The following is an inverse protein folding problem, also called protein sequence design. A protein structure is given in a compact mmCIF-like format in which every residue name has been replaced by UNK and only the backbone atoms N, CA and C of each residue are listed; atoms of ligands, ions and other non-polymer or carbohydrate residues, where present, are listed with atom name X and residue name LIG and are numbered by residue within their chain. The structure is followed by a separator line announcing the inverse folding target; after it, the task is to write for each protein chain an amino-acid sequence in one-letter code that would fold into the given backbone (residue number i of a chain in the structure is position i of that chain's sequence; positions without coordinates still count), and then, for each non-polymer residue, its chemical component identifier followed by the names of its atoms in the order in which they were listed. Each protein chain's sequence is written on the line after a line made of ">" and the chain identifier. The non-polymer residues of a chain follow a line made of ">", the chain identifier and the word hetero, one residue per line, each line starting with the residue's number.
data_IF_986925488789
#
_entry.id   IF_986925488789
#
_cell.length_a   1.000
_cell.length_b   1.000
_cell.length_c   1.000
_cell.angle_alpha   90.00
_cell.angle_beta   90.00
_cell.angle_gamma   90.00
#
_symmetry.space_group_name_H-M   'P 1'
#
loop_
_entity.id
_entity.type
_entity.pdbx_description
1 polymer ?
#
# COMPACT_ATOMS: atom_id res chain seq x y z
N UNK A 1 45.05 3.40 25.54
CA UNK A 1 44.34 4.77 25.69
C UNK A 1 42.75 3.85 25.68
N UNK A 2 42.17 5.05 26.31
CA UNK A 2 40.66 4.34 26.11
C UNK A 2 40.41 4.69 24.65
N UNK A 3 39.06 3.94 24.19
CA UNK A 3 38.36 4.25 23.18
C UNK A 3 37.60 5.36 23.04
N UNK A 4 37.33 6.16 21.91
CA UNK A 4 36.53 7.52 21.72
C UNK A 4 35.25 6.99 21.72
N UNK A 5 35.12 5.52 21.20
CA UNK A 5 33.64 5.15 20.70
C UNK A 5 33.38 3.67 21.54
N UNK A 6 32.02 3.88 22.04
CA UNK A 6 31.48 2.97 22.57
C UNK A 6 32.16 1.30 22.25
N UNK A 7 32.65 0.79 23.39
CA UNK A 7 33.30 -0.91 22.83
C UNK A 7 32.64 -2.32 22.34
N UNK A 8 32.27 -2.35 21.00
CA UNK A 8 32.02 -3.23 21.02
C UNK A 8 32.51 -4.98 21.24
N UNK A 9 32.30 -5.64 21.57
CA UNK A 9 33.31 -7.01 21.64
C UNK A 9 32.79 -7.52 20.47
N UNK A 10 34.25 -8.41 20.23
CA UNK A 10 34.03 -8.97 19.06
C UNK A 10 34.42 -10.64 19.39
N UNK A 11 33.67 -11.38 18.79
CA UNK A 11 33.18 -12.49 18.99
C UNK A 11 34.02 -13.46 17.69
N UNK A 12 34.62 -14.76 18.24
CA UNK A 12 34.85 -15.79 16.93
C UNK A 12 34.39 -16.21 16.34
N UNK A 13 33.08 -15.55 16.11
CA UNK A 13 31.75 -15.99 14.94
C UNK A 13 31.97 -15.75 13.29
N UNK A 14 32.22 -16.91 12.88
CA UNK A 14 32.11 -16.83 11.10
C UNK A 14 31.30 -17.55 10.20
N UNK A 15 31.17 -17.46 9.57
CA UNK A 15 30.36 -18.00 8.44
C UNK A 15 31.12 -18.60 7.20
N UNK A 16 30.94 -20.13 7.00
CA UNK A 16 31.03 -20.25 5.80
C UNK A 16 30.46 -20.55 4.68
N UNK A 17 30.91 -19.59 3.30
CA UNK A 17 30.42 -19.41 1.85
C UNK A 17 31.20 -19.92 0.98
N UNK A 18 31.10 -20.90 -0.08
CA UNK A 18 31.42 -21.20 -1.01
C UNK A 18 32.51 -21.45 -0.52
N UNK A 19 33.37 -22.62 0.36
CA UNK A 19 34.27 -22.76 1.21
C UNK A 19 35.01 -21.72 1.49
N UNK A 20 35.00 -21.10 1.54
CA UNK A 20 35.30 -19.31 2.22
C UNK A 20 35.15 -19.02 3.66
N UNK A 21 35.81 -19.41 4.52
CA UNK A 21 35.39 -18.57 5.87
C UNK A 21 35.87 -16.90 5.91
N UNK A 22 34.21 -16.30 6.20
CA UNK A 22 34.28 -14.78 6.69
C UNK A 22 33.65 -14.63 7.77
N UNK A 23 34.52 -13.89 8.74
CA UNK A 23 34.51 -13.79 10.14
C UNK A 23 33.23 -12.53 10.35
N UNK A 24 32.59 -12.76 11.25
CA UNK A 24 31.47 -12.08 11.88
C UNK A 24 31.77 -11.78 13.07
N UNK A 25 32.39 -11.32 13.43
CA UNK A 25 32.37 -10.64 15.01
C UNK A 25 31.42 -10.37 15.86
N UNK A 26 29.98 -9.67 15.35
CA UNK A 26 29.53 -9.08 16.11
C UNK A 26 28.51 -9.57 15.62
N UNK A 27 28.25 -10.78 15.42
CA UNK A 27 27.03 -11.81 15.63
C UNK A 27 25.54 -12.09 16.24
N UNK A 28 26.46 -11.39 17.88
CA UNK A 28 25.45 -11.43 18.87
C UNK A 28 24.67 -9.90 18.72
N UNK A 29 24.95 -8.83 17.91
CA UNK A 29 24.51 -7.58 17.31
C UNK A 29 23.10 -8.09 16.88
N UNK A 30 23.09 -9.42 16.05
CA UNK A 30 21.34 -9.73 15.10
C UNK A 30 20.52 -10.09 16.10
N UNK A 31 20.79 -9.94 17.60
CA UNK A 31 19.45 -10.36 18.46
C UNK A 31 19.37 -8.94 19.10
N UNK A 32 18.50 -8.47 18.41
CA UNK A 32 17.86 -7.29 19.77
C UNK A 32 17.16 -7.33 21.32
N UNK A 33 17.27 -8.99 21.64
CA UNK A 33 16.48 -9.15 22.60
C UNK A 33 17.79 -9.24 23.60
N UNK A 34 19.21 -9.88 22.95
CA UNK A 34 20.21 -9.97 24.11
C UNK A 34 20.49 -8.13 24.93
N UNK A 35 20.83 -8.87 25.81
CA UNK A 35 21.18 -7.54 26.52
C UNK A 35 22.73 -7.06 26.20
N UNK A 36 23.58 -7.41 26.03
CA UNK A 36 24.64 -7.33 25.19
C UNK A 36 24.44 -5.88 24.51
N UNK A 37 23.36 -6.34 22.97
CA UNK A 37 22.94 -5.81 22.35
C UNK A 37 22.06 -4.47 22.30
N UNK A 38 21.58 -4.06 23.93
CA UNK A 38 20.55 -3.26 24.33
C UNK A 38 21.71 -2.24 24.68
N UNK A 39 22.60 -2.96 25.56
CA UNK A 39 24.01 -1.80 25.79
C UNK A 39 24.52 -1.06 24.64
N UNK A 40 25.02 -2.33 23.77
CA UNK A 40 25.52 -0.98 22.67
C UNK A 40 24.56 -0.28 21.96
N UNK A 41 23.30 -0.51 21.95
CA UNK A 41 22.47 0.81 21.39
C UNK A 41 22.55 1.84 22.18
N UNK A 42 22.12 1.51 23.28
CA UNK A 42 21.85 3.05 24.36
C UNK A 42 23.77 3.45 24.51
N UNK A 43 24.44 2.93 24.39
CA UNK A 43 25.80 3.95 24.47
C UNK A 43 26.00 5.00 23.23
N UNK A 44 25.86 3.93 22.14
CA UNK A 44 25.87 4.48 21.14
C UNK A 44 24.80 5.72 21.11
N UNK A 45 23.72 5.92 21.55
CA UNK A 45 22.94 7.22 21.46
C UNK A 45 23.32 8.28 22.59
N UNK A 46 24.00 7.60 23.33
CA UNK A 46 24.35 8.42 24.80
C UNK A 46 25.44 8.97 24.08
N UNK A 47 26.62 8.41 23.19
CA UNK A 47 27.70 8.84 22.60
C UNK A 47 27.83 9.73 21.75
N UNK A 48 26.12 9.84 20.57
CA UNK A 48 25.86 10.63 19.73
C UNK A 48 25.52 11.92 20.61
N UNK A 49 24.41 12.14 21.63
CA UNK A 49 24.03 12.99 22.23
C UNK A 49 25.31 14.04 22.83
N UNK A 50 25.97 13.12 23.39
CA UNK A 50 27.47 13.71 23.90
C UNK A 50 28.56 14.49 22.53
N UNK A 51 28.44 14.16 21.46
CA UNK A 51 29.35 14.47 20.41
C UNK A 51 28.32 15.72 19.99
N UNK A 52 27.45 15.91 20.07
CA UNK A 52 26.39 16.95 19.88
C UNK A 52 25.67 17.84 20.75
N UNK A 53 26.32 17.49 22.26
CA UNK A 53 26.09 18.50 22.72
C UNK A 53 26.63 19.81 22.52
N UNK A 54 27.50 20.43 22.33
CA UNK A 54 28.28 21.78 21.86
C UNK A 54 27.74 22.68 21.05
N UNK A 55 26.86 21.56 19.83
CA UNK A 55 25.76 22.61 18.79
C UNK A 55 24.40 22.05 19.00
N UNK A 56 23.62 22.08 20.54
CA UNK A 56 22.68 22.43 21.04
C UNK A 56 21.88 23.26 20.40
N UNK A 57 22.20 24.69 20.92
CA UNK A 57 21.86 26.15 20.12
C UNK A 57 21.46 25.74 18.80
N UNK A 58 22.25 25.33 17.89
CA UNK A 58 22.66 25.33 16.35
C UNK A 58 21.01 24.23 16.07
N UNK A 59 21.31 22.55 16.37
CA UNK A 59 19.83 22.28 16.35
C UNK A 59 18.48 22.41 16.78
N UNK A 60 18.68 23.75 17.84
CA UNK A 60 17.68 24.09 18.24
C UNK A 60 17.17 25.10 17.26
N UNK A 61 17.50 25.80 16.80
CA UNK A 61 17.80 26.67 15.49
C UNK A 61 17.12 26.04 14.46
N UNK A 62 17.84 25.10 14.43
CA UNK A 62 17.13 23.84 12.69
C UNK A 62 16.05 23.30 12.92
N UNK A 63 15.74 23.00 13.89
CA UNK A 63 14.39 22.66 14.23
C UNK A 63 12.91 23.77 13.98
N UNK A 64 13.45 24.55 15.04
CA UNK A 64 12.40 25.24 14.83
C UNK A 64 11.88 25.87 13.43
N UNK A 65 13.05 25.88 12.51
CA UNK A 65 12.97 26.83 11.22
C UNK A 65 12.65 25.62 10.50
N UNK A 66 13.04 24.31 10.92
CA UNK A 66 11.88 22.99 10.06
C UNK A 66 10.82 23.12 10.09
N UNK A 67 10.24 23.56 11.61
CA UNK A 67 9.06 23.07 12.39
C UNK A 67 8.26 23.97 11.83
N UNK A 68 8.52 25.32 11.86
CA UNK A 68 8.00 26.55 11.10
C UNK A 68 7.77 26.62 9.72
N UNK A 69 8.15 25.77 9.02
CA UNK A 69 7.65 25.70 7.35
C UNK A 69 7.58 24.58 7.42
N UNK A 70 7.16 23.89 8.68
CA UNK A 70 6.29 22.78 8.32
C UNK A 70 4.95 22.84 8.98
N UNK A 71 4.78 23.80 9.69
CA UNK A 71 3.17 24.13 10.31
C UNK A 71 2.48 24.74 9.79
N UNK A 72 1.86 24.10 8.66
CA UNK A 72 0.95 24.94 7.98
C UNK A 72 -0.33 23.91 7.47
N UNK A 73 -1.24 23.84 7.11
CA UNK A 73 -2.83 23.08 6.64
C UNK A 73 -2.45 22.22 5.80
N UNK A 74 -2.21 20.75 5.59
CA UNK A 74 -2.45 19.95 4.38
C UNK A 74 -3.70 19.39 4.45
N UNK A 75 -3.68 18.96 3.15
CA UNK A 75 -5.01 18.04 2.64
C UNK A 75 -4.67 16.93 1.93
N UNK A 76 -5.19 15.93 1.47
CA UNK A 76 -4.56 14.97 0.17
C UNK A 76 -5.78 15.26 -0.61
N UNK A 77 -6.00 14.85 -2.41
CA UNK A 77 -6.49 14.68 -2.65
C UNK A 77 -8.21 14.10 -2.46
N UNK A 78 -9.48 14.68 -2.56
CA UNK A 78 -10.32 14.49 -1.85
C UNK A 78 -11.27 12.89 -3.03
N UNK A 79 -11.52 11.90 -2.20
CA UNK A 79 -12.12 11.17 -2.77
C UNK A 79 -14.12 11.21 -2.61
N UNK A 80 -14.67 10.94 -3.50
CA UNK A 80 -16.22 11.02 -3.55
C UNK A 80 -17.08 9.79 -3.22
N UNK A 81 -17.09 9.87 -1.95
CA UNK A 81 -17.70 8.42 -1.51
C UNK A 81 -19.02 8.65 -1.00
N UNK A 82 -20.19 7.58 -1.35
CA UNK A 82 -21.51 7.77 -0.81
C UNK A 82 -22.08 9.28 -0.51
N UNK A 83 -22.16 10.09 -1.23
CA UNK A 83 -22.51 11.70 -0.96
C UNK A 83 -21.69 12.36 -0.58
N UNK A 84 -20.70 11.74 0.05
CA UNK A 84 -19.85 12.95 1.08
C UNK A 84 -18.29 12.83 0.00
N UNK A 85 -17.76 13.71 0.84
CA UNK A 85 -15.90 14.02 0.10
C UNK A 85 -15.17 13.76 1.21
N UNK A 86 -14.29 12.75 0.93
CA UNK A 86 -13.21 12.58 2.55
C UNK A 86 -12.02 12.74 1.68
N UNK A 87 -10.69 13.07 2.81
CA UNK A 87 -9.60 13.77 2.35
C UNK A 87 -9.19 13.37 3.60
N UNK A 88 -7.36 13.38 3.70
CA UNK A 88 -6.81 13.62 5.24
C UNK A 88 -6.84 14.90 4.92
N UNK A 89 -6.84 15.73 6.36
CA UNK A 89 -5.92 16.67 7.12
C UNK A 89 -4.93 16.53 8.18
N UNK A 90 -4.07 17.40 7.54
CA UNK A 90 -3.08 17.94 8.75
C UNK A 90 -3.26 19.51 8.89
N UNK A 91 -3.41 19.77 10.31
CA UNK A 91 -3.34 21.42 11.03
C UNK A 91 -1.79 21.87 10.61
N UNK A 92 -1.36 21.30 10.78
CA UNK A 92 0.70 21.93 10.66
C UNK A 92 1.61 20.74 11.21
N UNK A 93 1.23 20.61 12.69
CA UNK A 93 2.22 19.71 13.32
C UNK A 93 1.39 18.29 13.92
N UNK A 94 0.27 17.93 13.34
CA UNK A 94 -0.16 16.71 13.86
C UNK A 94 0.88 15.50 13.82
N UNK A 95 1.02 14.52 14.72
CA UNK A 95 2.01 13.54 13.99
C UNK A 95 1.29 12.73 13.13
N UNK A 96 0.10 12.57 13.06
CA UNK A 96 -0.83 11.82 11.76
C UNK A 96 -1.82 12.70 11.37
N UNK A 97 -2.07 12.36 9.86
CA UNK A 97 -2.78 12.91 9.41
C UNK A 97 -4.87 12.39 9.94
N UNK A 98 -5.47 13.29 10.08
CA UNK A 98 -6.70 13.52 10.36
C UNK A 98 -7.88 12.41 8.89
N UNK A 99 -8.41 11.45 8.94
CA UNK A 99 -9.53 11.67 7.36
C UNK A 99 -10.64 12.11 7.65
N UNK A 100 -10.77 13.42 7.20
CA UNK A 100 -12.05 13.98 7.25
C UNK A 100 -13.10 13.53 6.27
N UNK A 101 -14.67 14.62 6.74
CA UNK A 101 -15.61 14.04 5.67
C UNK A 101 -16.42 15.17 5.83
N UNK A 102 -16.99 15.67 4.31
CA UNK A 102 -17.01 17.09 4.33
C UNK A 102 -18.63 16.59 2.93
N UNK A 103 -19.31 17.71 2.85
CA UNK A 103 -20.22 17.69 2.26
C UNK A 103 -20.68 17.97 0.76
N UNK A 104 -19.71 18.76 0.59
CA UNK A 104 -19.34 19.17 -0.52
C UNK A 104 -17.44 19.80 -0.77
N UNK A 105 -16.72 20.12 -1.90
CA UNK A 105 -15.67 21.27 -2.19
C UNK A 105 -15.82 21.99 -1.20
N UNK A 106 -16.58 22.67 -1.35
CA UNK A 106 -16.37 23.80 -0.48
C UNK A 106 -17.10 24.00 1.27
N UNK A 107 -16.97 22.85 1.17
CA UNK A 107 -17.90 22.99 2.68
C UNK A 107 -16.94 23.30 4.06
N UNK A 108 -17.09 24.62 4.60
CA UNK A 108 -16.52 25.50 5.50
C UNK A 108 -16.13 24.26 7.12
N UNK A 109 -16.94 23.48 7.22
CA UNK A 109 -17.45 22.71 8.73
C UNK A 109 -17.29 21.29 8.27
N UNK A 110 -15.90 20.44 7.49
CA UNK A 110 -15.80 19.49 7.65
C UNK A 110 -15.85 18.57 9.33
N UNK A 111 -16.23 17.07 8.75
CA UNK A 111 -16.12 16.18 10.22
C UNK A 111 -15.40 15.23 10.57
N UNK A 112 -14.74 15.05 11.46
CA UNK A 112 -13.90 14.10 11.64
C UNK A 112 -14.47 12.72 11.34
N UNK A 113 -13.91 12.33 10.44
CA UNK A 113 -14.19 10.87 10.27
C UNK A 113 -13.21 9.81 10.99
N UNK A 114 -12.41 9.79 10.73
CA UNK A 114 -10.61 8.52 12.02
C UNK A 114 -10.07 9.69 12.03
N UNK A 115 -9.69 9.99 13.09
CA UNK A 115 -8.35 10.47 13.92
C UNK A 115 -7.45 9.02 14.78
N UNK A 116 -6.21 9.01 13.62
CA UNK A 116 -5.50 7.89 14.30
C UNK A 116 -4.47 8.71 15.21
N UNK A 117 -4.25 9.38 15.55
CA UNK A 117 -3.46 10.26 16.75
C UNK A 117 -4.60 10.05 18.06
N UNK A 118 -5.63 9.29 18.08
CA UNK A 118 -6.53 9.23 19.26
C UNK A 118 -5.95 7.48 19.66
N UNK A 119 -5.32 7.02 18.73
CA UNK A 119 -5.23 5.68 18.69
C UNK A 119 -3.96 5.15 19.58
N UNK A 120 -2.97 6.22 19.74
CA UNK A 120 -1.70 6.00 20.55
C UNK A 120 -1.20 7.68 21.19
N UNK A 121 -0.77 7.41 21.94
CA UNK A 121 -0.42 8.47 23.37
C UNK A 121 0.70 9.25 22.65
N UNK A 122 1.50 8.87 21.73
CA UNK A 122 2.84 9.03 21.30
C UNK A 122 2.86 9.70 19.67
N UNK A 123 1.62 9.34 19.30
CA UNK A 123 1.67 9.07 17.59
C UNK A 123 2.01 8.20 16.76
N UNK A 124 2.20 7.29 17.51
CA UNK A 124 3.37 6.27 16.98
C UNK A 124 2.54 5.09 15.65
N UNK A 125 1.04 5.09 16.03
CA UNK A 125 -0.25 4.53 15.30
C UNK A 125 -0.33 5.13 14.11
N UNK A 126 0.22 4.58 12.58
CA UNK A 126 -0.10 4.94 11.80
C UNK A 126 -1.18 4.51 11.13
N UNK A 127 -1.95 5.08 10.10
CA UNK A 127 -2.66 4.35 9.10
C UNK A 127 -2.04 4.06 7.40
N UNK A 128 -2.18 2.65 7.33
CA UNK A 128 -1.69 2.04 6.23
C UNK A 128 -2.13 2.09 5.16
N UNK A 129 -3.45 1.22 4.92
CA UNK A 129 -4.53 0.75 3.83
C UNK A 129 -5.64 0.96 3.91
N UNK A 130 -6.71 1.46 3.21
CA UNK A 130 -8.13 2.00 3.29
C UNK A 130 -8.96 1.32 2.39
N UNK A 131 -9.80 0.56 2.32
CA UNK A 131 -10.71 0.36 1.24
C UNK A 131 -12.27 0.45 2.01
N UNK A 132 -12.92 1.10 0.90
CA UNK A 132 -14.84 1.01 0.97
C UNK A 132 -15.28 -0.15 0.45
N UNK A 133 -16.14 -0.69 1.22
CA UNK A 133 -17.23 -1.31 0.60
C UNK A 133 -17.82 -1.23 -0.78
N UNK A 134 -18.47 -2.34 -1.46
CA UNK A 134 -18.99 -1.61 -2.66
C UNK A 134 -19.90 -0.74 -2.67
N UNK A 135 -20.99 -0.70 -1.59
CA UNK A 135 -22.33 0.57 -1.54
C UNK A 135 -21.17 1.34 -0.56
N UNK A 136 -20.04 1.41 0.13
CA UNK A 136 -19.15 2.72 0.61
C UNK A 136 -20.20 3.01 2.13
N UNK A 137 -20.43 1.39 2.04
CA UNK A 137 -21.15 2.04 3.91
C UNK A 137 -20.38 1.34 5.50
N UNK A 138 -19.34 1.30 4.89
CA UNK A 138 -18.16 0.75 5.41
C UNK A 138 -16.69 0.88 5.17
N UNK A 139 -15.63 1.30 5.67
CA UNK A 139 -14.23 1.32 5.46
C UNK A 139 -13.68 0.84 6.28
N UNK A 140 -13.33 -0.48 5.26
CA UNK A 140 -12.29 -0.92 6.28
C UNK A 140 -10.67 -0.56 6.08
N UNK A 141 -9.80 -0.29 7.74
CA UNK A 141 -8.57 -0.01 7.14
C UNK A 141 -7.79 -0.48 8.13
N UNK A 142 -6.34 -0.49 7.71
CA UNK A 142 -4.92 -1.35 8.56
C UNK A 142 -4.41 -0.04 9.30
N UNK A 143 -4.07 -0.45 10.36
CA UNK A 143 -3.01 0.11 11.21
C UNK A 143 -1.53 -0.68 11.86
N UNK A 144 -0.91 0.09 11.76
CA UNK A 144 0.79 -0.31 12.19
C UNK A 144 1.00 0.57 13.27
N UNK A 145 2.11 -0.55 14.30
CA UNK A 145 2.49 0.23 15.72
C UNK A 145 3.65 0.82 15.72
N UNK A 146 4.35 1.70 15.90
CA UNK A 146 5.61 1.85 15.67
C UNK A 146 6.40 1.54 14.83
N UNK A 147 5.91 2.52 13.32
CA UNK A 147 6.41 1.61 12.36
C UNK A 147 6.24 0.52 11.83
N UNK A 148 5.85 -0.87 12.53
CA UNK A 148 6.66 -2.05 12.36
C UNK A 148 5.45 -2.24 10.46
N UNK A 149 6.15 -3.45 10.24
CA UNK A 149 5.60 -3.84 8.91
C UNK A 149 4.02 -4.22 9.03
N UNK A 150 3.67 -5.14 10.53
CA UNK A 150 2.87 -5.50 10.77
C UNK A 150 1.15 -4.99 10.77
N UNK A 151 0.11 -5.24 10.42
CA UNK A 151 -0.70 -4.16 10.23
C UNK A 151 -1.69 -4.95 11.53
N UNK A 152 -2.97 -4.51 11.48
CA UNK A 152 -4.73 -4.49 12.19
C UNK A 152 -5.46 -4.21 11.67
N UNK A 153 -6.27 -4.96 10.69
CA UNK A 153 -7.20 -4.43 10.01
C UNK A 153 -8.33 -4.51 10.77
N UNK A 154 -9.28 -3.17 10.54
CA UNK A 154 -10.22 -3.01 11.26
C UNK A 154 -11.36 -2.35 10.47
N UNK A 155 -12.74 -2.42 10.76
CA UNK A 155 -13.85 -1.86 9.85
C UNK A 155 -14.97 -1.08 10.83
N UNK A 156 -15.18 -0.20 9.76
CA UNK A 156 -15.96 1.32 10.27
C UNK A 156 -17.10 1.59 9.39
N UNK A 157 -17.77 1.71 10.17
CA UNK A 157 -19.08 2.06 9.55
C UNK A 157 -19.08 3.79 9.07
N UNK A 158 -20.01 3.78 7.91
CA UNK A 158 -19.81 5.39 7.28
C UNK A 158 -20.99 5.98 7.90
N UNK A 159 -22.24 5.68 8.11
CA UNK A 159 -23.54 6.45 8.87
C UNK A 159 -23.14 6.79 10.15
N UNK A 160 -22.51 5.88 11.34
CA UNK A 160 -22.52 5.82 12.69
C UNK A 160 -20.87 6.43 12.76
N UNK A 161 -20.42 6.22 12.23
CA UNK A 161 -18.49 6.94 12.47
C UNK A 161 -18.11 6.03 13.44
N UNK A 162 -18.40 4.53 13.78
CA UNK A 162 -18.16 3.61 14.58
C UNK A 162 -17.57 2.53 14.09
N UNK A 163 -16.74 2.12 14.42
CA UNK A 163 -15.54 1.13 14.49
C UNK A 163 -16.71 -0.58 15.00
N UNK A 164 -16.76 -1.25 14.09
CA UNK A 164 -17.57 -3.10 14.39
C UNK A 164 -16.42 -3.34 15.30
N UNK A 165 -17.38 -4.70 15.34
CA UNK A 165 -15.81 -5.57 16.11
C UNK A 165 -15.12 -6.66 15.90
N UNK A 166 -14.65 -6.29 14.28
CA UNK A 166 -14.00 -6.57 13.36
C UNK A 166 -12.70 -6.27 13.85
N UNK A 167 -11.42 -7.33 13.63
CA UNK A 167 -10.09 -7.22 14.22
C UNK A 167 -9.69 -8.21 13.46
N UNK A 168 -8.22 -7.84 12.70
CA UNK A 168 -7.54 -9.01 11.67
C UNK A 168 -6.61 -8.47 12.17
N UNK A 169 -5.85 -10.11 12.52
CA UNK A 169 -4.51 -9.70 13.10
C UNK A 169 -3.48 -10.41 11.81
N UNK A 170 -2.33 -10.16 12.05
CA UNK A 170 -1.46 -10.79 11.66
C UNK A 170 -1.46 -10.90 10.30
N UNK A 171 -1.95 -9.54 9.14
CA UNK A 171 -1.64 -8.82 7.71
C UNK A 171 -0.40 -8.06 8.15
N UNK A 172 0.28 -8.50 6.65
CA UNK A 172 1.92 -7.90 6.48
C UNK A 172 1.77 -7.61 5.07
N UNK A 173 2.55 -6.49 4.35
CA UNK A 173 2.30 -6.25 3.36
C UNK A 173 0.77 -6.41 2.61
N UNK A 174 0.10 -5.78 3.13
CA UNK A 174 -1.57 -6.90 2.55
C UNK A 174 -2.41 -5.45 1.66
N UNK A 175 -3.35 -5.68 0.78
CA UNK A 175 -4.41 -5.24 0.57
C UNK A 175 -5.61 -5.43 1.18
N UNK A 176 -6.72 -4.29 1.09
CA UNK A 176 -7.81 -4.50 1.12
C UNK A 176 -8.89 -4.72 0.27
N UNK A 177 -9.51 -5.75 -0.25
CA UNK A 177 -10.05 -5.88 -1.51
C UNK A 177 -11.64 -6.39 -1.40
N UNK A 178 -12.30 -5.84 -0.84
CA UNK A 178 -13.65 -5.92 -0.93
C UNK A 178 -14.55 -6.60 -1.94
N UNK A 179 -15.32 -7.86 -1.36
CA UNK A 179 -15.90 -8.45 -2.25
C UNK A 179 -17.52 -8.26 -1.69
N UNK A 180 -18.54 -7.24 -2.69
CA UNK A 180 -19.61 -6.38 -1.96
C UNK A 180 -19.51 -5.91 -1.19
N UNK A 181 -20.23 -5.74 -0.17
CA UNK A 181 -20.19 -5.67 1.19
C UNK A 181 -20.46 -6.79 2.66
N UNK A 182 -20.08 -7.81 2.28
CA UNK A 182 -20.04 -8.97 2.65
C UNK A 182 -19.12 -9.05 3.51
N UNK A 183 -17.46 -8.87 2.76
CA UNK A 183 -16.46 -9.51 3.92
C UNK A 183 -15.41 -8.69 2.46
N UNK A 184 -14.22 -9.08 3.15
CA UNK A 184 -12.70 -8.54 2.15
C UNK A 184 -11.68 -9.73 2.14
N UNK A 185 -10.97 -9.70 0.62
CA UNK A 185 -9.76 -10.52 0.66
C UNK A 185 -8.32 -9.82 1.50
N UNK A 186 -7.30 -10.22 2.00
CA UNK A 186 -6.24 -9.49 2.82
C UNK A 186 -5.00 -11.04 2.70
N UNK A 187 -4.29 -10.40 2.69
CA UNK A 187 -3.06 -11.44 2.96
C UNK A 187 -2.18 -11.29 4.26
N UNK A 188 -2.20 -12.09 4.64
CA UNK A 188 -1.77 -12.71 6.41
C UNK A 188 -0.54 -13.69 6.18
N UNK A 189 0.34 -13.36 7.44
CA UNK A 189 1.46 -14.21 7.61
C UNK A 189 0.81 -15.49 8.34
N UNK A 190 1.50 -16.65 8.65
CA UNK A 190 1.80 -17.36 9.96
C UNK A 190 1.75 -16.35 11.12
N UNK A 191 1.40 -16.55 12.30
CA UNK A 191 1.59 -15.93 13.68
C UNK A 191 3.11 -16.28 14.31
N UNK A 192 3.41 -15.38 14.64
CA UNK A 192 4.75 -15.56 15.24
C UNK A 192 4.96 -16.70 16.07
N UNK A 193 5.47 -17.16 16.80
CA UNK A 193 5.61 -17.94 17.84
C UNK A 193 6.28 -17.05 19.26
N UNK A 194 5.51 -17.33 20.26
CA UNK A 194 5.77 -16.75 21.33
C UNK A 194 5.29 -15.41 21.59
N UNK A 195 5.72 -14.45 22.52
CA UNK A 195 5.30 -12.79 22.88
C UNK A 195 6.14 -12.05 22.00
N UNK A 196 7.01 -12.04 20.96
CA UNK A 196 7.69 -11.29 20.98
C UNK A 196 7.09 -9.82 20.40
N UNK A 197 8.13 -8.74 20.27
CA UNK A 197 7.50 -7.29 20.46
C UNK A 197 7.43 -7.30 18.20
N UNK A 198 6.61 -7.21 18.26
CA UNK A 198 5.69 -7.29 16.73
C UNK A 198 6.23 -5.90 15.65
N UNK A 199 7.70 -6.41 14.89
CA UNK A 199 7.99 -5.21 14.21
C UNK A 199 9.81 -5.15 14.87
N UNK A 200 10.11 -5.65 15.71
CA UNK A 200 11.56 -6.13 16.29
C UNK A 200 12.45 -7.12 16.20
N UNK A 201 11.31 -8.25 15.57
CA UNK A 201 11.58 -9.55 15.46
C UNK A 201 12.50 -9.63 13.94
N UNK A 202 13.68 -10.47 13.80
CA UNK A 202 14.49 -10.68 13.00
C UNK A 202 13.93 -11.92 11.52
N UNK A 203 12.97 -12.35 12.24
CA UNK A 203 12.32 -13.49 11.66
C UNK A 203 11.90 -13.71 9.98
N UNK A 204 12.42 -14.36 9.41
CA UNK A 204 11.89 -14.50 8.04
C UNK A 204 10.31 -14.58 7.86
N UNK A 205 9.62 -13.12 7.23
CA UNK A 205 8.20 -13.76 7.10
C UNK A 205 8.41 -14.12 5.10
N UNK A 206 7.67 -15.54 5.80
CA UNK A 206 7.37 -16.43 4.63
C UNK A 206 5.78 -17.22 4.59
N UNK A 207 5.09 -17.80 3.75
CA UNK A 207 4.14 -18.69 3.58
C UNK A 207 2.75 -17.51 4.03
N UNK A 208 3.18 -16.42 3.11
CA UNK A 208 1.93 -15.36 2.77
C UNK A 208 1.00 -16.14 2.00
N UNK A 209 -0.34 -16.20 2.33
CA UNK A 209 -1.75 -16.84 1.79
C UNK A 209 -2.45 -15.50 1.96
N UNK A 210 -3.52 -15.59 0.66
CA UNK A 210 -4.90 -14.73 1.05
C UNK A 210 -5.96 -15.43 1.58
N UNK A 211 -6.35 -14.55 2.71
CA UNK A 211 -7.60 -15.15 3.07
C UNK A 211 -8.95 -14.32 2.95
N UNK A 212 -9.82 -14.39 3.21
CA UNK A 212 -11.38 -13.82 3.16
C UNK A 212 -12.18 -13.54 4.68
N UNK A 213 -11.81 -12.78 4.93
CA UNK A 213 -12.68 -12.01 6.15
C UNK A 213 -14.16 -11.93 5.93
N UNK A 214 -15.37 -12.50 6.74
CA UNK A 214 -16.58 -11.95 6.45
C UNK A 214 -17.12 -11.01 7.86
N UNK A 215 -17.76 -9.60 7.34
CA UNK A 215 -18.54 -8.80 8.25
C UNK A 215 -18.76 -9.48 9.42
N UNK A 216 -18.33 -9.14 10.67
CA UNK A 216 -19.45 -9.64 11.74
C UNK A 216 -18.61 -11.07 12.12
N UNK A 217 -17.63 -11.77 11.68
CA UNK A 217 -17.20 -12.98 12.03
C UNK A 217 -15.94 -12.90 12.59
N UNK A 218 -15.63 -13.78 13.62
CA UNK A 218 -14.44 -13.88 14.25
C UNK A 218 -13.40 -14.16 13.24
N UNK A 219 -12.23 -13.78 13.36
CA UNK A 219 -10.61 -13.44 12.69
C UNK A 219 -10.84 -15.52 12.24
N UNK A 220 -10.84 -16.16 13.20
CA UNK A 220 -10.39 -17.75 13.31
C UNK A 220 -11.28 -18.63 12.20
N UNK A 221 -12.59 -17.91 11.91
CA UNK A 221 -13.04 -18.38 11.00
C UNK A 221 -13.07 -18.06 9.40
N UNK A 222 -11.96 -16.84 9.31
CA UNK A 222 -11.48 -16.46 7.46
C UNK A 222 -11.39 -17.68 7.29
N UNK A 223 -11.86 -17.91 5.56
CA UNK A 223 -11.88 -18.80 4.72
C UNK A 223 -10.07 -18.66 3.96
N UNK A 224 -9.62 -19.52 4.06
CA UNK A 224 -7.74 -19.75 3.03
C UNK A 224 -8.27 -19.31 1.91
N UNK A 225 -8.30 -18.59 0.73
CA UNK A 225 -8.56 -19.13 -0.47
C UNK A 225 -7.05 -19.20 -1.61
N UNK A 226 -6.04 -18.68 -1.20
CA UNK A 226 -4.91 -19.38 -1.80
C UNK A 226 -3.99 -19.43 -1.11
N UNK A 227 -2.83 -20.70 -0.96
CA UNK A 227 -1.54 -20.64 -0.29
C UNK A 227 -0.93 -21.22 -1.45
N UNK A 228 0.76 -21.20 -1.20
CA UNK A 228 1.59 -21.70 -2.27
C UNK A 228 2.68 -22.10 -1.64
N UNK A 229 2.28 -23.17 -0.21
CA UNK A 229 3.71 -23.76 0.18
C UNK A 229 4.88 -24.09 -0.68
N UNK A 230 4.56 -24.47 -1.91
CA UNK A 230 6.20 -24.99 -2.88
C UNK A 230 6.86 -23.57 -3.01
N UNK A 231 6.57 -22.51 -2.89
CA UNK A 231 6.67 -21.51 -2.81
C UNK A 231 6.71 -20.27 -1.91
N UNK A 232 7.63 -20.70 -0.51
CA UNK A 232 7.01 -20.09 0.78
C UNK A 232 7.81 -18.48 0.59
N UNK A 233 8.91 -18.10 0.07
CA UNK A 233 9.55 -16.54 -0.32
C UNK A 233 7.90 -15.81 -1.21
N UNK A 234 7.16 -16.13 -1.76
CA UNK A 234 6.78 -16.08 -2.51
C UNK A 234 5.47 -14.58 -1.59
N UNK A 235 5.26 -13.15 -2.29
CA UNK A 235 4.25 -12.47 -1.73
C UNK A 235 3.37 -12.55 -2.64
N UNK A 236 1.79 -12.25 -2.48
CA UNK A 236 0.38 -11.91 -3.10
C UNK A 236 0.12 -11.02 -2.35
N UNK A 237 -0.52 -10.49 -3.53
CA UNK A 237 -2.00 -9.32 -3.09
C UNK A 237 -3.67 -9.96 -3.84
N UNK A 238 -4.43 -9.29 -3.26
CA UNK A 238 -5.45 -9.69 -3.94
C UNK A 238 -6.15 -8.30 -4.44
N UNK A 239 -6.79 -8.08 -5.53
CA UNK A 239 -8.01 -7.52 -6.34
C UNK A 239 -9.51 -8.16 -6.21
N UNK A 240 -10.64 -7.26 -6.34
CA UNK A 240 -11.60 -7.45 -6.85
C UNK A 240 -12.05 -6.90 -8.01
N UNK A 241 -12.38 -8.02 -9.28
CA UNK A 241 -12.74 -7.55 -10.02
C UNK A 241 -13.50 -6.10 -10.48
N UNK A 242 -14.18 -5.11 -10.94
CA UNK A 242 -15.40 -4.17 -11.16
C UNK A 242 -16.37 -4.64 -10.82
N UNK A 243 -17.01 -6.00 -11.81
CA UNK A 243 -18.13 -6.77 -11.67
C UNK A 243 -18.47 -7.73 -11.09
N UNK A 244 -17.63 -7.35 -9.68
CA UNK A 244 -17.74 -8.54 -8.45
C UNK A 244 -17.41 -10.01 -8.58
N UNK A 245 -17.03 -10.32 -10.31
CA UNK A 245 -17.61 -11.73 -10.49
C UNK A 245 -15.98 -12.46 -10.35
N UNK A 246 -14.85 -11.86 -10.04
CA UNK A 246 -13.66 -12.57 -10.52
C UNK A 246 -13.02 -11.93 -8.85
N UNK A 247 -11.89 -12.60 -8.41
CA UNK A 247 -11.03 -12.81 -7.43
C UNK A 247 -9.39 -12.36 -8.38
N UNK A 248 -8.98 -11.43 -8.63
CA UNK A 248 -7.32 -11.26 -9.32
C UNK A 248 -6.96 -11.43 -7.90
N UNK A 249 -5.59 -12.53 -7.99
CA UNK A 249 -4.33 -12.69 -7.57
C UNK A 249 -2.89 -12.46 -7.79
N UNK A 250 -2.18 -11.51 -7.75
CA UNK A 250 -1.13 -10.75 -8.00
C UNK A 250 -0.13 -12.04 -6.85
N UNK A 251 0.78 -12.86 -7.67
CA UNK A 251 1.80 -13.01 -7.18
C UNK A 251 3.42 -12.62 -7.56
N UNK A 252 3.69 -12.75 -6.41
CA UNK A 252 5.89 -11.60 -6.12
C UNK A 252 6.63 -13.01 -5.81
N UNK A 253 8.08 -12.95 -6.30
CA UNK A 253 9.08 -13.44 -6.20
C UNK A 253 10.23 -12.19 -5.91
N UNK A 254 10.54 -11.72 -4.55
CA UNK A 254 11.11 -10.74 -4.31
C UNK A 254 10.62 -9.90 -5.11
N UNK A 255 11.17 -8.15 -5.37
CA UNK A 255 11.03 -6.85 -5.19
C UNK A 255 11.55 -6.98 -6.91
N UNK A 256 11.26 -7.63 -7.81
CA UNK A 256 11.61 -7.92 -9.59
C UNK A 256 10.47 -7.06 -9.64
N UNK A 257 10.44 -6.32 -11.17
CA UNK A 257 9.19 -5.55 -11.36
C UNK A 257 8.48 -6.80 -12.39
N UNK A 258 8.07 -8.22 -12.04
CA UNK A 258 7.69 -9.24 -12.63
C UNK A 258 6.58 -9.71 -11.69
N UNK A 259 5.70 -10.11 -11.99
CA UNK A 259 4.36 -10.63 -11.35
C UNK A 259 3.54 -11.63 -12.25
N UNK A 260 3.40 -13.04 -11.37
CA UNK A 260 1.85 -14.14 -11.81
C UNK A 260 0.82 -13.21 -12.01
N UNK A 261 -0.37 -13.56 -12.52
CA UNK A 261 -2.17 -12.61 -12.57
C UNK A 261 -2.66 -14.14 -12.55
N UNK A 262 -3.26 -14.54 -11.23
CA UNK A 262 -4.16 -16.18 -11.14
C UNK A 262 -5.12 -15.16 -11.23
N UNK A 263 -6.51 -15.82 -11.91
CA UNK A 263 -7.98 -14.96 -11.81
C UNK A 263 -8.35 -16.36 -11.53
N UNK A 264 -9.80 -15.85 -10.31
CA UNK A 264 -10.83 -17.48 -10.17
C UNK A 264 -12.32 -16.66 -10.00
N UNK A 265 -12.63 -16.95 -10.70
CA UNK A 265 -14.70 -16.59 -10.75
C UNK A 265 -15.35 -16.83 -9.21
N UNK A 266 -15.63 -16.02 -8.52
CA UNK A 266 -15.90 -15.47 -7.22
C UNK A 266 -17.69 -16.58 -7.91
N UNK A 267 -17.81 -17.17 -6.57
CA UNK A 267 -19.53 -17.54 -6.49
C UNK A 267 -20.76 -16.86 -6.45
N UNK A 268 -21.66 -16.96 -7.13
CA UNK A 268 -22.71 -16.11 -7.33
C UNK A 268 -23.33 -15.74 -6.39
N UNK A 269 -23.51 -16.74 -4.98
CA UNK A 269 -23.42 -17.03 -3.70
C UNK A 269 -22.92 -16.94 -2.82
N UNK A 270 -23.28 -15.89 -2.03
CA UNK A 270 -22.12 -15.11 -1.17
C UNK A 270 -21.60 -16.04 0.26
N UNK A 271 -22.85 -17.43 -0.15
CA UNK A 271 -22.72 -18.25 1.23
C UNK A 271 -21.88 -19.78 0.61
N UNK A 272 -21.50 -19.34 -0.37
CA UNK A 272 -20.58 -20.70 -1.14
C UNK A 272 -18.89 -20.42 -1.15
N UNK A 273 -18.65 -19.04 -0.57
CA UNK A 273 -17.20 -19.22 -0.61
C UNK A 273 -16.67 -19.67 0.66
N UNK A 274 -15.74 -20.99 0.29
CA UNK A 274 -15.38 -21.66 1.04
C UNK A 274 -15.83 -22.76 1.65
N UNK A 275 -16.90 -23.15 0.59
CA UNK A 275 -17.62 -24.58 0.91
C UNK A 275 -16.61 -25.46 -0.13
N UNK A 276 -16.16 -25.38 -1.15
CA UNK A 276 -15.32 -25.44 -2.10
C UNK A 276 -14.14 -24.56 -2.75
N UNK A 277 -12.71 -25.12 -2.20
CA UNK A 277 -11.61 -24.09 -3.62
C UNK A 277 -11.68 -23.74 -4.58
N UNK A 278 -11.53 -22.21 -4.43
CA UNK A 278 -11.76 -21.50 -6.00
C UNK A 278 -10.61 -22.24 -6.74
N UNK A 279 -10.80 -22.19 -8.34
CA UNK A 279 -10.44 -22.88 -9.14
C UNK A 279 -10.02 -21.49 -9.83
N UNK A 280 -8.41 -21.38 -9.98
CA UNK A 280 -7.66 -20.46 -10.19
C UNK A 280 -7.06 -21.05 -11.58
N UNK A 281 -7.48 -19.86 -12.61
CA UNK A 281 -6.76 -19.43 -13.60
C UNK A 281 -5.44 -19.02 -14.31
N UNK A 282 -4.41 -19.36 -14.47
CA UNK A 282 -2.96 -18.72 -13.94
C UNK A 282 -3.13 -18.19 -15.52
N UNK A 283 -3.89 -16.66 -15.63
CA UNK A 283 -3.91 -15.88 -16.77
C UNK A 283 -2.31 -15.41 -17.44
N UNK A 284 -1.39 -14.80 -16.64
CA UNK A 284 -0.15 -14.79 -16.45
C UNK A 284 0.79 -15.64 -15.21
N UNK A 285 1.22 -16.39 -16.15
CA UNK A 285 2.21 -17.89 -15.42
C UNK A 285 3.36 -17.85 -15.76
N UNK A 286 4.20 -17.08 -15.50
CA UNK A 286 5.83 -16.35 -16.00
C UNK A 286 5.87 -14.95 -15.58
N UNK A 287 7.20 -14.98 -14.88
CA UNK A 287 7.49 -13.35 -14.07
C UNK A 287 8.59 -13.09 -15.25
N UNK A 288 7.42 -12.17 -16.29
CA UNK A 288 8.18 -11.97 -17.34
C UNK A 288 8.41 -10.49 -17.55
N UNK A 289 7.12 -10.20 -16.59
CA UNK A 289 6.61 -8.64 -16.49
C UNK A 289 5.96 -8.17 -15.82
N UNK A 290 5.94 -7.22 -15.38
CA UNK A 290 4.38 -6.57 -14.64
C UNK A 290 3.14 -6.76 -14.96
N UNK A 291 2.53 -6.98 -14.46
CA UNK A 291 1.10 -6.60 -15.05
C UNK A 291 -0.14 -6.28 -13.78
N UNK A 292 -0.40 -4.99 -13.53
CA UNK A 292 -1.17 -4.12 -12.98
C UNK A 292 -2.55 -4.10 -13.44
N UNK A 293 -3.49 -4.85 -12.57
CA UNK A 293 -5.01 -4.91 -12.91
C UNK A 293 -5.38 -3.33 -13.25
N UNK A 294 -5.62 -2.93 -14.19
CA UNK A 294 -6.96 -1.37 -14.22
C UNK A 294 -8.31 -1.39 -14.00
N UNK A 295 -9.22 -2.92 -15.02
CA UNK A 295 -10.56 -3.03 -14.84
C UNK A 295 -10.73 -4.33 -15.79
N UNK A 296 -12.06 -4.50 -15.98
CA UNK A 296 -12.45 -5.12 -16.83
C UNK A 296 -13.83 -5.30 -17.24
N UNK A 297 -14.36 -5.70 -18.74
CA UNK A 297 -15.56 -5.45 -19.11
C UNK A 297 -15.67 -7.12 -19.70
N UNK A 298 -16.90 -7.47 -18.70
CA UNK A 298 -17.02 -9.08 -19.04
C UNK A 298 -15.61 -10.18 -18.45
N UNK A 299 -15.17 -10.27 -19.78
CA UNK A 299 -14.29 -11.43 -19.32
C UNK A 299 -13.17 -10.59 -20.32
N UNK A 300 -12.74 -9.27 -20.38
CA UNK A 300 -12.04 -9.02 -21.05
C UNK A 300 -11.18 -7.99 -20.01
N UNK A 301 -10.28 -8.20 -19.19
CA UNK A 301 -9.50 -7.34 -18.35
C UNK A 301 -8.21 -6.64 -19.06
N UNK A 302 -8.21 -5.44 -18.54
CA UNK A 302 -7.05 -4.41 -18.86
C UNK A 302 -5.71 -4.55 -17.92
N UNK A 303 -4.56 -4.40 -18.48
CA UNK A 303 -3.44 -4.48 -17.79
C UNK A 303 -2.57 -3.30 -18.15
N UNK A 304 -1.95 -2.39 -17.57
CA UNK A 304 -0.36 -1.59 -17.55
C UNK A 304 0.56 -3.33 -17.52
N UNK A 305 1.90 -3.16 -18.50
CA UNK A 305 2.87 -4.22 -18.37
C UNK A 305 3.98 -3.85 -19.29
N UNK A 306 4.66 -3.88 -18.34
CA UNK A 306 6.50 -3.80 -18.69
C UNK A 306 6.84 -5.34 -19.72
N UNK A 307 5.43 -6.15 -20.02
CA UNK A 307 6.61 -7.31 -20.77
C UNK A 307 6.66 -7.02 -22.31
N UNK A 308 7.95 -6.81 -22.70
CA UNK A 308 8.41 -6.77 -24.06
C UNK A 308 8.40 -4.76 -24.44
N UNK A 309 7.89 -4.22 -22.83
CA UNK A 309 7.84 -2.52 -23.22
C UNK A 309 8.40 -2.26 -21.73
N UNK A 310 9.55 -1.90 -21.82
CA UNK A 310 10.36 -1.42 -20.83
C UNK A 310 9.98 0.23 -20.15
N UNK A 311 9.23 0.80 -20.79
CA UNK A 311 8.70 2.32 -20.41
C UNK A 311 7.06 1.84 -20.27
N UNK A 312 6.69 0.68 -20.13
CA UNK A 312 5.20 0.14 -20.06
C UNK A 312 4.23 0.61 -21.13
N UNK A 313 3.27 -0.59 -21.66
CA UNK A 313 2.32 -0.24 -22.59
C UNK A 313 0.81 -0.82 -21.96
N UNK A 314 -0.19 -0.75 -22.42
CA UNK A 314 -1.31 -1.35 -21.54
C UNK A 314 -2.26 -2.11 -22.81
N UNK A 315 -2.82 -3.55 -22.35
CA UNK A 315 -3.08 -4.62 -23.04
C UNK A 315 -4.41 -4.52 -22.45
N UNK A 316 -5.32 -5.49 -23.07
CA UNK A 316 -6.61 -6.28 -22.82
C UNK A 316 -5.81 -7.98 -22.95
N UNK A 317 -6.70 -8.69 -21.88
CA UNK A 317 -6.61 -9.39 -22.31
C UNK A 317 -7.99 -10.46 -21.61
N UNK A 318 -8.32 -11.31 -22.51
CA UNK A 318 -9.51 -12.27 -22.65
C UNK A 318 -9.64 -13.58 -21.42
N UNK A 319 -9.97 -13.65 -20.63
CA UNK A 319 -9.37 -14.53 -19.70
C UNK A 319 -10.23 -15.85 -19.78
N UNK A 320 -11.11 -15.92 -21.10
CA UNK A 320 -11.28 -17.45 -21.35
C UNK A 320 -10.37 -18.26 -22.56
N UNK A 321 -9.89 -17.10 -23.19
CA UNK A 321 -8.82 -17.23 -24.34
C UNK A 321 -7.27 -17.38 -23.98
N UNK A 322 -7.32 -16.28 -23.09
CA UNK A 322 -5.95 -15.45 -22.48
C UNK A 322 -5.06 -14.64 -24.31
N UNK A 323 -6.16 -14.54 -25.11
CA UNK A 323 -5.50 -13.63 -26.11
C UNK A 323 -5.72 -12.35 -25.69
N UNK A 324 -4.23 -11.98 -25.89
CA UNK A 324 -3.56 -10.59 -25.39
C UNK A 324 -3.66 -9.30 -26.60
N UNK A 325 -4.02 -8.29 -26.12
CA UNK A 325 -4.14 -7.42 -27.29
C UNK A 325 -3.44 -6.10 -26.55
N UNK A 326 -2.68 -5.19 -27.69
CA UNK A 326 -2.26 -4.26 -27.18
C UNK A 326 -3.41 -2.95 -27.62
N UNK A 327 -3.76 -2.47 -25.97
CA UNK A 327 -4.57 -0.83 -26.48
C UNK A 327 -3.93 0.52 -26.43
N UNK A 328 -3.17 0.57 -25.78
CA UNK A 328 -1.69 1.56 -26.00
C UNK A 328 -0.76 1.26 -26.00
N UNK A 329 -0.06 1.74 -27.34
CA UNK A 329 1.78 1.06 -27.41
C UNK A 329 2.61 1.69 -26.34
N UNK A 330 3.31 1.36 -26.02
CA UNK A 330 4.60 1.87 -25.20
C UNK A 330 4.97 3.25 -25.99
N UNK A 331 5.55 4.46 -25.12
CA UNK A 331 5.84 5.43 -25.36
C UNK A 331 7.06 5.70 -25.75
N UNK A 332 7.69 7.01 -25.67
CA UNK A 332 9.13 7.69 -25.62
C UNK A 332 9.27 7.80 -23.66
N UNK A 333 8.42 8.13 -23.54
CA UNK A 333 8.11 8.48 -21.72
C UNK A 333 7.69 7.26 -21.25
N UNK A 334 8.28 7.12 -19.84
CA UNK A 334 7.77 6.14 -19.15
C UNK A 334 6.28 6.33 -18.53
N UNK A 335 5.48 5.14 -18.34
CA UNK A 335 3.92 5.15 -18.37
C UNK A 335 3.94 5.26 -16.59
N UNK A 336 3.83 6.32 -15.69
CA UNK A 336 4.00 6.41 -14.44
C UNK A 336 2.81 5.62 -13.88
N UNK A 337 1.83 6.46 -13.96
CA UNK A 337 0.44 6.14 -13.84
C UNK A 337 -0.79 5.82 -14.56
N UNK A 338 -1.66 4.70 -14.17
CA UNK A 338 -2.72 4.47 -15.36
C UNK A 338 -3.87 4.23 -14.33
N UNK A 339 -5.10 4.55 -15.08
CA UNK A 339 -6.36 4.42 -14.11
C UNK A 339 -7.20 4.06 -15.44
N UNK A 340 -8.44 3.62 -15.47
CA UNK A 340 -9.65 3.28 -16.50
C UNK A 340 -10.82 3.44 -15.30
N UNK A 341 -11.01 4.81 -15.83
CA UNK A 341 -12.82 5.21 -15.41
C UNK A 341 -14.02 5.36 -16.64
N UNK A 342 -14.50 4.59 -16.54
CA UNK A 342 -15.35 3.77 -17.44
C UNK A 342 -14.73 3.16 -18.52
N UNK A 343 -14.82 3.97 -20.03
CA UNK A 343 -14.31 3.40 -21.30
C UNK A 343 -12.97 4.70 -21.26
N UNK A 344 -12.67 5.53 -20.99
CA UNK A 344 -11.77 6.55 -20.47
C UNK A 344 -10.56 6.20 -19.96
N UNK A 345 -9.27 6.11 -20.53
CA UNK A 345 -7.68 5.23 -19.54
C UNK A 345 -6.98 6.85 -19.33
N UNK A 346 -7.20 7.36 -18.34
CA UNK A 346 -5.97 8.73 -17.53
C UNK A 346 -4.44 8.09 -17.33
N UNK A 347 -3.82 8.62 -18.05
CA UNK A 347 -2.29 8.27 -18.48
C UNK A 347 -1.49 9.01 -17.81
N UNK A 348 -0.62 9.11 -17.06
CA UNK A 348 0.77 10.10 -16.31
C UNK A 348 1.61 8.82 -17.00
N UNK A 349 2.39 10.30 -17.41
CA UNK A 349 4.05 9.61 -18.06
C UNK A 349 5.11 10.58 -17.33
N UNK A 350 6.10 10.11 -16.88
CA UNK A 350 7.58 10.58 -16.67
C UNK A 350 8.43 10.98 -17.93
N UNK A 351 7.73 12.22 -18.07
CA UNK A 351 9.08 12.53 -19.33
C UNK A 351 10.23 13.95 -18.74
N UNK A 352 10.93 13.67 -19.08
CA UNK A 352 12.64 13.98 -18.25
C UNK A 352 12.41 14.09 -16.83
N UNK A 353 11.92 13.30 -15.99
CA UNK A 353 11.58 13.88 -14.65
C UNK A 353 10.68 14.28 -14.73
N UNK A 354 9.22 14.87 -14.99
CA UNK A 354 8.34 15.74 -14.72
C UNK A 354 7.28 14.82 -15.42
N UNK A 355 6.11 14.85 -14.94
CA UNK A 355 4.41 14.33 -15.11
C UNK A 355 4.09 14.69 -16.10
N UNK A 356 4.04 14.58 -16.91
CA UNK A 356 2.70 14.95 -18.05
C UNK A 356 1.75 13.67 -18.52
N UNK A 357 0.68 14.34 -18.47
CA UNK A 357 -0.99 13.89 -18.24
C UNK A 357 -2.06 14.07 -19.59
N UNK A 358 -1.91 12.81 -19.80
CA UNK A 358 -3.59 12.82 -20.93
C UNK A 358 -4.11 11.46 -20.55
N UNK A 359 -5.22 12.16 -21.24
CA UNK A 359 -6.21 11.21 -21.62
C UNK A 359 -6.68 10.12 -22.76
N UNK A 360 -7.38 9.27 -23.18
CA UNK A 360 -8.01 8.65 -24.29
C UNK A 360 -8.82 7.52 -23.82
N UNK A 361 -9.48 6.94 -25.43
CA UNK A 361 -11.01 6.08 -25.04
C UNK A 361 -10.25 4.82 -25.52
N UNK A 362 -10.62 3.86 -24.56
CA UNK A 362 -10.53 2.60 -25.34
C UNK A 362 -10.64 2.55 -26.56
N UNK A 363 -11.60 2.50 -27.21
CA UNK A 363 -12.42 2.44 -28.43
C UNK A 363 -11.03 3.20 -29.46
N UNK A 364 -10.69 4.67 -28.76
CA UNK A 364 -9.65 5.53 -29.67
C UNK A 364 -8.67 6.18 -29.00
N UNK A 365 -7.57 4.93 -28.75
CA UNK A 365 -6.27 5.18 -28.06
C UNK A 365 -5.47 6.29 -28.43
N UNK A 366 -6.18 7.38 -29.29
CA UNK A 366 -5.45 8.70 -29.60
C UNK A 366 -5.22 9.51 -28.58
N UNK A 367 -3.64 9.93 -28.06
CA UNK A 367 -4.13 10.68 -26.20
C UNK A 367 -4.04 11.66 -26.63
N UNK A 368 -4.54 12.31 -25.53
CA UNK A 368 -5.25 14.13 -25.93
C UNK A 368 -4.32 14.58 -24.28
N UNK A 369 -3.77 15.59 -24.38
CA UNK A 369 -3.19 16.03 -23.23
C UNK A 369 -3.63 17.00 -22.21
N UNK A 370 -3.37 16.44 -21.03
CA UNK A 370 -4.29 17.16 -19.81
C UNK A 370 -3.22 18.88 -19.39
N UNK A 371 -3.51 19.68 -20.01
CA UNK A 371 -2.36 20.94 -19.29
C UNK A 371 -2.01 20.13 -18.13
N UNK A 372 -0.75 20.72 -17.53
CA UNK A 372 0.03 20.82 -15.70
C UNK A 372 1.07 21.28 -15.77
N UNK A 373 1.04 21.89 -14.41
CA UNK A 373 2.23 22.79 -14.25
C UNK A 373 3.03 21.26 -14.06
N UNK A 374 4.38 22.15 -14.01
CA UNK A 374 5.57 21.37 -14.18
C UNK A 374 5.36 20.38 -12.26
N UNK A 375 5.51 19.11 -12.45
CA UNK A 375 5.78 18.65 -11.48
C UNK A 375 5.55 17.46 -10.92
N UNK A 376 5.52 16.70 -10.09
CA UNK A 376 4.89 15.20 -9.70
C UNK A 376 3.34 15.17 -9.50
N UNK A 377 2.70 14.11 -10.18
CA UNK A 377 1.28 13.63 -9.71
C UNK A 377 1.57 12.65 -8.47
N UNK A 378 1.16 13.33 -7.16
CA UNK A 378 1.42 12.05 -5.94
C UNK A 378 0.47 11.64 -5.59
N UNK A 379 -0.92 12.04 -5.97
CA UNK A 379 -1.84 10.89 -5.67
C UNK A 379 -2.93 11.47 -6.57
N UNK A 380 -3.57 10.13 -6.78
CA UNK A 380 -4.54 9.95 -7.75
C UNK A 380 -5.68 8.93 -7.26
N UNK A 381 -7.28 10.01 -7.03
CA UNK A 381 -8.79 9.17 -7.16
C UNK A 381 -9.02 8.67 -8.31
N UNK A 382 -9.65 7.19 -8.41
CA UNK A 382 -10.65 7.16 -9.40
C UNK A 382 -11.12 5.78 -9.19
N UNK A 383 -12.02 5.82 -9.48
CA UNK A 383 -13.02 4.52 -9.33
C UNK A 383 -13.70 3.90 -11.19
N UNK A 384 -13.81 2.93 -11.39
CA UNK A 384 -14.16 2.57 -12.62
C UNK A 384 -15.35 2.93 -13.04
N UNK A 385 -16.71 3.01 -11.83
CA UNK A 385 -18.27 3.20 -11.68
C UNK A 385 -18.46 4.48 -11.48
N UNK A 386 -17.53 5.58 -11.21
CA UNK A 386 -17.51 6.71 -10.44
C UNK A 386 -17.13 7.93 -12.03
N UNK A 387 -18.18 8.89 -11.95
CA UNK A 387 -17.61 10.56 -12.76
C UNK A 387 -16.61 10.97 -12.09
N UNK A 388 -16.62 11.21 -11.07
CA UNK A 388 -15.80 12.07 -9.90
C UNK A 388 -14.22 11.02 -9.96
N UNK A 389 -13.12 12.30 -10.25
CA UNK A 389 -11.64 11.85 -10.45
C UNK A 389 -10.84 13.06 -9.67
N UNK A 390 -10.42 12.79 -9.28
CA UNK A 390 -9.03 14.02 -8.52
C UNK A 390 -7.80 13.59 -8.67
N UNK A 391 -6.65 14.46 -8.28
CA UNK A 391 -5.46 14.19 -8.39
C UNK A 391 -4.84 15.27 -7.71
N UNK A 392 -3.60 15.39 -7.07
CA UNK A 392 -2.51 16.21 -6.63
C UNK A 392 -1.06 16.31 -7.43
N UNK A 393 -0.94 17.84 -7.54
CA UNK A 393 0.62 18.07 -7.98
C UNK A 393 1.36 18.90 -7.23
N UNK A 394 2.63 18.00 -6.63
CA UNK A 394 3.59 18.74 -5.99
C UNK A 394 5.05 19.51 -6.96
N UNK A 395 5.56 20.26 -6.63
CA UNK A 395 6.99 20.56 -7.42
C UNK A 395 7.77 21.50 -6.21
N UNK A 396 9.12 21.41 -6.51
CA UNK A 396 10.04 22.14 -5.16
C UNK A 396 9.21 23.64 -4.71
N UNK A 397 8.62 24.27 -5.68
CA UNK A 397 7.55 25.55 -4.40
C UNK A 397 6.56 25.70 -5.00
N UNK A 398 6.12 24.60 -5.03
CA UNK A 398 4.58 23.61 -4.81
C UNK A 398 4.42 23.38 -4.08
N UNK A 399 3.59 23.39 -2.70
CA UNK A 399 3.60 22.12 -1.81
C UNK A 399 2.85 21.57 -2.18
N UNK A 400 1.30 21.92 -2.81
CA UNK A 400 0.52 20.71 -3.33
C UNK A 400 -0.35 21.88 -3.89
N UNK A 401 -1.15 21.01 -5.19
CA UNK A 401 -2.28 21.51 -5.53
C UNK A 401 -3.40 20.13 -6.29
N UNK A 402 -4.40 20.18 -5.42
CA UNK A 402 -5.53 19.25 -5.81
C UNK A 402 -6.46 19.46 -7.25
N UNK A 403 -6.57 18.90 -8.26
CA UNK A 403 -7.37 18.92 -9.05
C UNK A 403 -8.30 17.90 -9.32
N UNK A 404 -10.16 18.77 -9.50
CA UNK A 404 -11.03 17.73 -10.18
C UNK A 404 -11.67 17.90 -11.02
N UNK A 405 -12.33 16.73 -11.57
CA UNK A 405 -13.41 16.59 -12.87
C UNK A 405 -14.83 15.69 -11.99
N UNK A 406 -15.72 16.20 -12.87
CA UNK A 406 -17.07 15.50 -12.63
C UNK A 406 -17.68 15.45 -14.15
#
# INVERSE_FOLDING_TARGET
>A
MRSVYPLARRSMAAYTMHNMTVPEPYDYLEDPENPETKTFVSEQNAFFEEYFASEAELRKKIFESISNSQDYPRTSNPSYINGHYYYYHNSGLQNQSVLMRATSLTDTAPSIFLDPNTMSSDGTTALKATAWSEDESMLAYSLSDKGSDWQRIHVRRADTVEDTSDVIEWAKFTTIAWWHNLGFFYTRYPALQGDVDKGAETDTAQDAFICFHRIGRPQDEDVVILSVPEHPQWNMGASVSDCHSYVIVVLFDGCEPHNLVWVAELPSVEKGLGSEPLVFKKLVNEFAGMYTYLGNEGSTFYFVTTRDAPRKKIVSIDIHTGQETVIVEQQRSVLSQAALVKNTLLLAYLEDVKDVFYYCRLEDPTLNAIPLPIGTITSFFSDRKKDFVSFKITSFLLPGRSFSWT
#
